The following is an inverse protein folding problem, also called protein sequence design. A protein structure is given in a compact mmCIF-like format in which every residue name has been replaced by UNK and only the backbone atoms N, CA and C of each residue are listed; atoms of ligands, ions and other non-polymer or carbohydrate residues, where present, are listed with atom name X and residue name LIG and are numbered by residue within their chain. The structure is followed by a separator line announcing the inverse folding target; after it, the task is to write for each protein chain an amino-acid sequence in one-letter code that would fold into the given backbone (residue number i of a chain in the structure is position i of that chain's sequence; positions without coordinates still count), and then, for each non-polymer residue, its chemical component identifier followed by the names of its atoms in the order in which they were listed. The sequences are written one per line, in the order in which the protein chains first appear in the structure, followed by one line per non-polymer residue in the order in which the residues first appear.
data_IF_951507216257
#
_entry.id   IF_951507216257
#
_cell.length_a   1.000
_cell.length_b   1.000
_cell.length_c   1.000
_cell.angle_alpha   90.00
_cell.angle_beta   90.00
_cell.angle_gamma   90.00
#
_symmetry.space_group_name_H-M   'P 1'
#
loop_
_entity.id
_entity.type
_entity.pdbx_description
1 polymer ?
#
# COMPACT_ATOMS: atom_id res chain seq x y z
N UNK A 1 30.95 14.97 -30.17
CA UNK A 1 29.95 13.78 -30.46
C UNK A 1 29.53 13.16 -29.04
N UNK A 2 30.49 13.51 -27.75
CA UNK A 2 30.31 12.69 -26.61
C UNK A 2 28.94 13.53 -25.87
N UNK A 3 28.46 15.17 -26.04
CA UNK A 3 27.50 16.12 -25.66
C UNK A 3 26.11 15.38 -25.95
N UNK A 4 26.02 14.47 -26.89
CA UNK A 4 25.06 14.17 -27.33
C UNK A 4 24.67 12.78 -26.38
N UNK A 5 25.57 11.64 -26.17
CA UNK A 5 24.97 10.62 -25.58
C UNK A 5 24.74 11.12 -24.41
N UNK A 6 25.40 11.60 -23.43
CA UNK A 6 24.75 12.16 -22.12
C UNK A 6 23.45 12.63 -22.04
N UNK A 7 22.77 13.46 -23.00
CA UNK A 7 21.79 13.98 -22.63
C UNK A 7 20.45 13.08 -23.79
N UNK A 8 20.63 12.01 -24.10
CA UNK A 8 19.76 10.72 -24.36
C UNK A 8 20.11 9.82 -23.12
N UNK A 9 21.06 10.10 -22.38
CA UNK A 9 20.95 9.12 -21.13
C UNK A 9 20.06 9.82 -20.26
N UNK A 10 20.28 11.14 -20.23
CA UNK A 10 19.02 11.87 -18.98
C UNK A 10 17.81 12.17 -19.48
N UNK A 11 17.42 11.72 -20.46
CA UNK A 11 16.02 12.10 -20.43
C UNK A 11 15.22 10.93 -20.72
N UNK A 12 16.63 9.73 -20.92
CA UNK A 12 15.81 8.15 -20.78
C UNK A 12 15.47 7.66 -19.29
N UNK A 13 16.20 8.22 -18.42
CA UNK A 13 16.23 8.25 -16.86
C UNK A 13 15.18 9.15 -16.25
N UNK A 14 14.88 10.26 -16.69
CA UNK A 14 13.55 10.71 -16.69
C UNK A 14 12.40 10.39 -17.11
N UNK A 15 12.31 10.06 -18.15
CA UNK A 15 11.37 9.19 -18.61
C UNK A 15 11.05 8.16 -17.38
N UNK A 16 11.96 7.13 -17.54
CA UNK A 16 11.64 6.06 -16.71
C UNK A 16 11.30 6.03 -15.43
N UNK A 17 11.99 7.16 -14.63
CA UNK A 17 11.37 7.88 -13.35
C UNK A 17 9.95 7.92 -13.23
N UNK A 18 9.39 8.75 -13.80
CA UNK A 18 7.71 9.23 -14.69
C UNK A 18 6.96 7.55 -14.51
N UNK A 19 7.41 6.91 -15.31
CA UNK A 19 6.63 5.19 -15.41
C UNK A 19 6.86 5.44 -13.73
N UNK A 20 7.84 4.59 -13.35
CA UNK A 20 7.35 4.28 -12.25
C UNK A 20 6.78 5.16 -11.55
N UNK A 21 6.47 6.37 -11.33
CA UNK A 21 6.04 7.11 -9.88
C UNK A 21 4.41 7.26 -10.57
N UNK A 22 4.17 6.83 -11.99
CA UNK A 22 2.73 6.77 -12.05
C UNK A 22 1.87 5.27 -12.07
N UNK A 23 3.11 4.13 -12.60
CA UNK A 23 3.05 2.92 -11.95
C UNK A 23 2.20 2.60 -10.56
N UNK A 24 3.10 3.04 -9.41
CA UNK A 24 2.78 3.23 -8.30
C UNK A 24 1.71 3.75 -8.02
N UNK A 25 1.68 4.95 -8.53
CA UNK A 25 0.14 5.78 -8.03
C UNK A 25 -1.43 5.39 -8.58
N UNK A 26 -0.98 4.27 -9.75
CA UNK A 26 -2.34 3.72 -10.54
C UNK A 26 -2.73 2.82 -9.46
N UNK A 27 -1.26 2.12 -9.31
CA UNK A 27 -1.45 0.86 -7.76
C UNK A 27 -2.13 1.44 -6.38
N UNK A 28 -1.90 2.31 -6.21
CA UNK A 28 -2.18 2.54 -4.56
C UNK A 28 -4.17 2.94 -4.95
N UNK A 29 -4.13 3.95 -6.02
CA UNK A 29 -5.83 4.07 -6.77
C UNK A 29 -6.26 2.85 -6.48
N UNK A 30 -6.08 1.70 -7.34
CA UNK A 30 -6.53 0.65 -7.26
C UNK A 30 -6.53 -0.15 -5.86
N UNK A 31 -5.71 -0.03 -5.13
CA UNK A 31 -5.16 -0.61 -3.88
C UNK A 31 -6.30 -0.08 -2.68
N UNK A 32 -6.95 1.70 -3.60
CA UNK A 32 -7.72 2.68 -2.04
C UNK A 32 -9.52 1.63 -2.50
N UNK A 33 -9.59 1.47 -3.71
CA UNK A 33 -11.03 0.73 -4.02
C UNK A 33 -11.28 -0.51 -3.06
N UNK A 34 -9.69 -1.62 -3.43
CA UNK A 34 -9.60 -3.03 -2.72
C UNK A 34 -10.25 -2.86 -1.15
N UNK A 35 -8.93 -1.67 -0.55
CA UNK A 35 -8.81 -2.23 0.99
C UNK A 35 -9.96 -1.30 1.57
N UNK A 36 -10.40 -0.35 0.80
CA UNK A 36 -11.76 0.42 1.23
C UNK A 36 -13.13 -0.45 1.54
N UNK A 37 -13.16 -1.63 0.63
CA UNK A 37 -14.18 -2.87 0.93
C UNK A 37 -14.55 -3.39 2.38
N UNK A 38 -13.11 -3.99 2.25
CA UNK A 38 -13.27 -4.92 3.86
C UNK A 38 -13.40 -4.23 4.86
N UNK A 39 -13.06 -2.82 5.45
CA UNK A 39 -13.15 -1.68 6.14
C UNK A 39 -14.51 -1.39 6.19
N UNK A 40 -15.32 -1.20 5.15
CA UNK A 40 -16.76 -0.71 5.18
C UNK A 40 -17.50 -1.99 5.82
N UNK A 41 -16.98 -3.41 5.13
CA UNK A 41 -18.05 -4.05 5.73
C UNK A 41 -17.79 -4.42 7.30
N UNK A 42 -16.92 -4.31 7.48
CA UNK A 42 -16.31 -4.71 9.23
C UNK A 42 -16.71 -3.26 10.03
N UNK A 43 -16.87 -2.38 9.69
CA UNK A 43 -17.80 -1.42 10.26
C UNK A 43 -19.09 -1.16 10.55
N UNK A 44 -19.87 -1.44 9.16
CA UNK A 44 -20.81 -2.03 8.96
C UNK A 44 -21.26 -3.02 9.99
N UNK A 45 -20.68 -4.07 10.22
CA UNK A 45 -21.45 -5.16 11.10
C UNK A 45 -21.19 -4.98 12.47
N UNK A 46 -19.96 -4.05 12.58
CA UNK A 46 -19.67 -3.86 14.25
C UNK A 46 -21.14 -2.91 14.88
N UNK A 47 -21.19 -1.81 13.61
CA UNK A 47 -22.49 -0.60 13.80
C UNK A 47 -23.78 -1.76 14.08
N UNK A 48 -24.37 -2.33 13.15
CA UNK A 48 -24.95 -3.42 13.48
C UNK A 48 -24.84 -4.20 14.68
N UNK A 49 -23.99 -4.50 15.01
CA UNK A 49 -23.94 -5.69 16.13
C UNK A 49 -23.88 -4.85 18.00
N UNK A 50 -23.59 -3.66 17.32
CA UNK A 50 -23.46 -2.62 18.97
C UNK A 50 -24.75 -1.83 18.85
N UNK A 51 -25.74 -2.02 18.36
CA UNK A 51 -26.82 -1.51 17.94
C UNK A 51 -26.58 0.16 17.56
N UNK A 52 -25.91 1.01 16.66
CA UNK A 52 -25.54 2.13 16.40
C UNK A 52 -24.58 2.82 17.87
N UNK A 53 -24.08 2.21 18.78
CA UNK A 53 -23.69 3.03 19.84
C UNK A 53 -21.86 2.80 19.59
N UNK A 54 -21.49 3.55 19.37
CA UNK A 54 -19.58 3.72 19.77
C UNK A 54 -18.96 3.45 20.53
N UNK A 55 -20.19 4.01 21.85
CA UNK A 55 -19.40 3.92 23.30
C UNK A 55 -19.51 2.08 23.18
N UNK A 56 -20.21 1.24 22.69
CA UNK A 56 -19.90 -0.15 23.35
C UNK A 56 -19.02 -0.76 22.92
N UNK A 57 -18.45 -0.65 21.36
CA UNK A 57 -17.12 -0.83 21.10
C UNK A 57 -15.87 -0.24 21.45
N UNK A 58 -15.77 0.65 22.19
CA UNK A 58 -14.84 1.18 23.03
C UNK A 58 -14.81 0.66 23.95
N UNK A 59 -15.97 0.33 24.93
CA UNK A 59 -16.16 -1.12 26.06
C UNK A 59 -15.66 -2.11 25.46
N UNK A 60 -16.24 -2.90 24.63
CA UNK A 60 -15.35 -4.44 24.23
C UNK A 60 -13.78 -4.06 23.98
N UNK A 61 -12.98 -2.92 23.60
CA UNK A 61 -11.96 -2.87 22.86
C UNK A 61 -11.53 -3.32 24.56
N UNK A 62 -11.78 -2.36 25.15
CA UNK A 62 -11.33 -2.16 26.49
C UNK A 62 -11.25 -3.46 27.94
N UNK A 63 -12.88 -3.95 27.62
CA UNK A 63 -13.33 -4.67 28.68
C UNK A 63 -12.12 -6.38 27.87
N UNK A 64 -11.84 -6.17 26.48
CA UNK A 64 -10.76 -7.37 26.19
C UNK A 64 -9.59 -7.45 26.75
N UNK A 65 -8.97 -6.55 27.69
CA UNK A 65 -7.96 -6.28 27.80
C UNK A 65 -6.80 -6.49 26.80
N UNK A 66 -5.48 -7.03 27.21
CA UNK A 66 -4.63 -7.28 26.27
C UNK A 66 -5.07 -7.37 24.67
N UNK A 67 -5.62 -8.72 24.80
CA UNK A 67 -6.25 -9.07 23.71
C UNK A 67 -7.17 -7.81 22.79
N UNK A 68 -8.10 -7.42 23.86
CA UNK A 68 -8.97 -6.05 23.12
C UNK A 68 -7.87 -5.00 22.62
N UNK A 69 -6.94 -4.89 23.41
CA UNK A 69 -6.05 -3.68 22.67
C UNK A 69 -5.43 -3.90 21.24
N UNK A 70 -5.06 -4.98 21.61
CA UNK A 70 -4.00 -5.70 19.92
C UNK A 70 -4.91 -5.63 18.99
N UNK A 71 -6.31 -6.31 19.05
CA UNK A 71 -7.59 -6.26 18.01
C UNK A 71 -7.62 -4.81 17.79
N UNK A 72 -8.17 -4.02 18.64
CA UNK A 72 -8.41 -2.28 18.30
C UNK A 72 -7.37 -2.04 17.33
N UNK A 73 -5.52 -2.51 18.22
CA UNK A 73 -4.66 -1.58 17.49
C UNK A 73 -4.84 -2.63 15.74
N UNK A 74 -4.42 -3.47 15.54
CA UNK A 74 -4.84 -3.74 14.01
C UNK A 74 -6.10 -3.46 12.91
N UNK A 75 -7.19 -3.57 13.86
CA UNK A 75 -8.43 -2.65 13.23
C UNK A 75 -7.85 -0.94 12.82
N UNK A 76 -7.07 -0.20 13.65
CA UNK A 76 -7.39 0.49 13.54
C UNK A 76 -6.33 0.84 12.09
N UNK A 77 -5.25 -0.12 12.29
CA UNK A 77 -4.08 0.30 11.17
C UNK A 77 -4.49 0.22 9.76
N UNK A 78 -5.60 -0.96 9.91
CA UNK A 78 -6.55 -1.71 8.49
C UNK A 78 -7.25 -0.38 7.96
N UNK A 79 -8.00 0.53 8.94
CA UNK A 79 -9.12 1.70 8.46
C UNK A 79 -8.19 2.73 8.10
N UNK A 80 -6.67 2.94 8.53
CA UNK A 80 -5.93 4.14 8.05
C UNK A 80 -4.91 3.81 6.98
N UNK A 81 -5.29 2.50 6.34
CA UNK A 81 -4.64 2.18 5.57
C UNK A 81 -4.96 2.68 4.04
N UNK A 82 -6.52 2.52 4.16
CA UNK A 82 -6.95 3.29 2.33
C UNK A 82 -6.45 4.85 2.47
N UNK A 83 -6.93 5.54 3.84
CA UNK A 83 -6.31 6.50 3.79
C UNK A 83 -4.44 6.78 3.61
N UNK A 84 -3.89 6.20 3.98
CA UNK A 84 -2.50 6.32 3.41
C UNK A 84 -2.11 6.25 2.17
N UNK A 85 -3.02 5.21 1.22
CA UNK A 85 -3.15 4.92 -0.07
C UNK A 85 -3.03 6.46 -0.67
N UNK A 86 -4.25 6.90 -0.22
CA UNK A 86 -5.01 8.62 -0.97
C UNK A 86 -4.10 9.54 -0.86
N UNK A 87 -2.97 9.59 0.08
CA UNK A 87 -1.63 10.23 0.46
C UNK A 87 -0.48 10.22 -0.45
N UNK A 88 -0.38 8.43 -0.48
CA UNK A 88 0.97 7.94 -1.09
C UNK A 88 0.47 7.87 -2.69
N UNK A 89 -1.08 7.91 -3.46
CA UNK A 89 -1.16 8.02 -4.52
C UNK A 89 -0.71 9.75 -4.65
N UNK A 90 -1.72 10.93 -4.18
CA UNK A 90 -1.72 11.99 -4.38
C UNK A 90 0.18 12.39 -4.73
N UNK A 91 0.89 12.21 -3.81
CA UNK A 91 2.55 12.26 -3.34
C UNK A 91 2.89 11.72 -4.74
N UNK A 92 3.27 10.60 -5.57
CA UNK A 92 3.43 9.80 -6.54
C UNK A 92 2.80 10.73 -7.88
N UNK A 93 1.65 11.15 -8.09
CA UNK A 93 0.83 11.62 -8.61
C UNK A 93 1.49 13.27 -9.46
N UNK A 94 1.67 14.05 -7.97
CA UNK A 94 2.32 14.68 -8.05
C UNK A 94 4.14 15.09 -8.13
N UNK A 95 4.28 14.18 -8.28
CA UNK A 95 5.93 13.16 -8.16
C UNK A 95 6.86 14.23 -7.09
N UNK A 96 6.06 14.01 -5.51
CA UNK A 96 6.41 14.91 -5.03
C UNK A 96 7.57 14.39 -3.83
N UNK A 97 8.47 15.47 -3.67
CA UNK A 97 9.94 14.48 -3.03
C UNK A 97 10.13 13.60 -1.76
N UNK A 98 8.99 13.81 -1.27
CA UNK A 98 8.50 12.69 0.04
C UNK A 98 8.24 11.42 -0.51
N UNK A 99 7.34 11.21 -1.76
CA UNK A 99 6.50 10.26 -1.99
C UNK A 99 7.75 9.04 -1.88
N UNK A 100 8.67 9.18 -2.02
CA UNK A 100 9.76 7.69 -1.80
C UNK A 100 9.36 7.41 -0.13
N UNK A 101 9.85 8.46 0.43
CA UNK A 101 9.92 7.89 1.52
C UNK A 101 8.66 8.12 2.67
N UNK A 102 7.70 8.59 1.89
CA UNK A 102 5.95 8.02 2.72
C UNK A 102 5.86 6.38 1.93
N UNK A 103 6.33 6.26 0.80
CA UNK A 103 5.89 4.67 0.22
C UNK A 103 6.72 3.53 1.40
N UNK A 104 8.03 3.83 1.41
CA UNK A 104 8.92 3.18 2.58
C UNK A 104 8.03 3.01 3.51
N UNK A 105 7.72 3.95 4.52
CA UNK A 105 7.24 4.30 5.52
C UNK A 105 5.46 3.13 5.44
N UNK A 106 4.81 3.76 4.73
CA UNK A 106 3.52 2.60 4.31
C UNK A 106 3.95 0.93 3.79
N UNK A 107 4.98 1.03 3.40
CA UNK A 107 5.56 -0.61 3.31
C UNK A 107 5.60 -0.99 4.62
N UNK A 108 6.06 -0.33 5.83
CA UNK A 108 5.94 -1.21 7.12
C UNK A 108 4.51 -1.49 7.40
N UNK A 109 3.64 -0.57 7.29
CA UNK A 109 2.34 -0.69 7.82
C UNK A 109 1.60 -1.91 6.91
N UNK A 110 1.91 -2.22 5.67
CA UNK A 110 1.49 -3.13 4.58
C UNK A 110 1.76 -4.23 5.01
N UNK A 111 3.38 -4.74 5.52
CA UNK A 111 3.82 -5.78 5.89
C UNK A 111 3.56 -6.17 7.62
N UNK A 112 2.78 -5.67 8.55
CA UNK A 112 2.18 -5.78 9.32
C UNK A 112 1.16 -6.63 9.32
N UNK A 113 0.19 -5.82 8.13
CA UNK A 113 -1.47 -6.02 7.77
C UNK A 113 -1.06 -7.24 6.91
N UNK A 114 -0.33 -7.94 6.40
CA UNK A 114 0.35 -8.96 5.40
C UNK A 114 -0.42 -8.25 3.99
N UNK A 115 -0.74 -6.56 3.79
CA UNK A 115 -1.36 -6.54 2.47
C UNK A 115 -0.60 -6.38 1.39
N UNK A 116 -0.39 -7.04 0.31
CA UNK A 116 0.43 -7.14 -0.93
C UNK A 116 0.07 -5.30 -1.69
N UNK A 117 1.27 -5.26 -1.82
CA UNK A 117 1.50 -3.48 -2.72
C UNK A 117 1.23 -3.90 -4.00
N UNK A 118 1.04 -5.10 -4.86
CA UNK A 118 0.41 -4.86 -5.94
C UNK A 118 -1.01 -6.13 -5.99
N UNK A 119 -1.97 -4.92 -5.92
CA UNK A 119 -3.44 -5.37 -5.45
C UNK A 119 -4.12 -6.39 -6.60
N UNK A 120 -3.45 -6.27 -7.48
CA UNK A 120 -4.10 -7.44 -8.92
C UNK A 120 -3.27 -8.83 -8.60
N UNK A 121 -2.45 -8.84 -7.96
CA UNK A 121 -1.81 -10.58 -8.09
C UNK A 121 -3.37 -11.00 -7.00
N UNK A 122 -3.47 -10.81 -5.68
CA UNK A 122 -4.55 -11.75 -5.17
C UNK A 122 -6.03 -11.47 -5.91
N UNK A 123 -5.93 -10.58 -6.58
CA UNK A 123 -7.00 -10.51 -7.57
C UNK A 123 -6.79 -11.46 -8.42
N UNK A 124 -5.62 -12.04 -9.62
CA UNK A 124 -5.49 -12.81 -10.65
C UNK A 124 -5.58 -14.17 -10.34
N UNK A 125 -5.05 -14.62 -8.61
CA UNK A 125 -5.38 -15.56 -7.81
C UNK A 125 -6.55 -16.46 -8.09
N UNK A 126 -7.42 -15.13 -6.98
CA UNK A 126 -8.82 -15.72 -6.77
C UNK A 126 -9.40 -16.17 -8.00
N UNK A 127 -9.40 -15.03 -9.34
CA UNK A 127 -10.30 -15.80 -10.50
C UNK A 127 -9.83 -16.96 -11.32
N UNK A 128 -8.21 -17.10 -10.83
CA UNK A 128 -7.96 -18.52 -11.33
C UNK A 128 -8.44 -19.97 -10.07
N UNK A 129 -8.80 -19.15 -9.49
CA UNK A 129 -9.69 -20.77 -8.23
C UNK A 129 -8.05 -21.21 -7.59
N UNK A 130 -7.29 -20.66 -7.81
CA UNK A 130 -5.99 -21.23 -6.95
C UNK A 130 -5.85 -20.10 -5.45
N UNK A 131 -6.35 -20.60 -4.68
CA UNK A 131 -6.02 -20.26 -3.14
C UNK A 131 -5.19 -21.10 -2.22
N UNK A 132 -4.37 -21.16 -2.66
CA UNK A 132 -2.70 -22.07 -1.86
C UNK A 132 -1.98 -20.34 -0.94
N UNK A 133 -2.36 -20.73 -0.06
CA UNK A 133 -1.43 -19.95 0.93
C UNK A 133 0.13 -20.03 0.41
N UNK A 134 0.71 -20.47 0.22
CA UNK A 134 1.91 -20.46 -0.30
C UNK A 134 2.07 -19.93 -1.51
N UNK A 135 1.50 -19.46 -2.37
CA UNK A 135 1.06 -18.54 -3.68
C UNK A 135 1.21 -17.54 -3.12
N UNK A 136 0.16 -17.15 -2.45
CA UNK A 136 -0.29 -15.91 -2.37
C UNK A 136 0.84 -15.09 -0.97
N UNK A 137 1.51 -16.29 -0.12
CA UNK A 137 2.69 -15.51 0.39
C UNK A 137 3.93 -15.10 -0.86
N UNK A 138 4.66 -15.67 -1.55
CA UNK A 138 5.39 -15.78 -2.84
C UNK A 138 5.20 -14.45 -3.36
N UNK A 139 3.74 -14.32 -4.24
CA UNK A 139 3.49 -12.96 -4.65
C UNK A 139 3.52 -11.57 -4.08
N UNK A 140 3.10 -11.83 -2.17
CA UNK A 140 3.34 -11.23 -1.47
C UNK A 140 4.96 -10.52 -1.56
N UNK A 141 5.59 -11.55 -1.10
CA UNK A 141 7.06 -11.01 -1.45
C UNK A 141 7.70 -10.76 -2.62
N UNK A 142 6.97 -11.25 -4.01
CA UNK A 142 7.58 -10.35 -5.15
C UNK A 142 7.20 -9.16 -5.38
N UNK A 143 5.78 -9.25 -4.84
CA UNK A 143 5.34 -7.54 -5.02
C UNK A 143 6.29 -6.62 -4.28
N UNK A 144 6.61 -6.77 -2.79
CA UNK A 144 7.44 -6.34 -2.15
C UNK A 144 8.98 -5.97 -2.50
N UNK A 145 9.69 -6.96 -3.15
CA UNK A 145 10.68 -6.71 -3.54
C UNK A 145 10.50 -5.60 -4.74
N UNK A 146 9.63 -5.96 -5.56
CA UNK A 146 9.22 -5.14 -7.12
C UNK A 146 9.34 -3.58 -6.25
N UNK A 147 8.52 -3.51 -5.42
CA UNK A 147 8.43 -1.64 -5.13
C UNK A 147 9.63 -1.51 -4.50
N UNK A 148 10.22 -1.60 -3.15
CA UNK A 148 11.21 -1.62 -2.58
C UNK A 148 12.28 -1.04 -4.01
N UNK A 149 12.96 -2.53 -4.86
CA UNK A 149 13.59 -2.35 -5.58
C UNK A 149 13.83 -0.64 -6.52
N UNK A 150 12.14 -0.70 -7.52
CA UNK A 150 12.10 0.34 -7.89
C UNK A 150 12.02 1.95 -7.22
N UNK A 151 11.69 1.82 -5.83
CA UNK A 151 12.12 2.72 -5.30
C UNK A 151 13.39 3.55 -4.92
N UNK A 152 14.02 2.05 -4.76
CA UNK A 152 15.64 2.20 -4.54
C UNK A 152 16.39 2.81 -5.64
N UNK A 153 15.79 2.06 -6.72
CA UNK A 153 16.26 3.24 -8.33
C UNK A 153 15.84 4.54 -8.55
N UNK A 154 15.39 4.53 -7.71
CA UNK A 154 14.51 6.48 -7.94
C UNK A 154 15.04 7.32 -6.54
N UNK A 155 15.68 6.66 -5.82
CA UNK A 155 16.70 7.21 -4.70
C UNK A 155 17.81 7.29 -5.48
N UNK A 156 18.57 5.86 -6.03
CA UNK A 156 19.83 6.33 -6.68
C UNK A 156 20.02 7.53 -7.54
N UNK A 157 18.85 6.93 -8.48
CA UNK A 157 19.18 8.22 -9.81
C UNK A 157 18.82 9.58 -9.39
N UNK A 158 18.10 10.09 -8.32
CA UNK A 158 18.84 11.28 -7.44
C UNK A 158 19.59 11.41 -7.00
N UNK A 159 20.46 10.86 -6.25
CA UNK A 159 21.44 11.58 -5.34
C UNK A 159 22.46 11.42 -6.92
N UNK A 160 22.36 10.57 -7.65
CA UNK A 160 23.44 10.89 -8.87
C UNK A 160 23.02 12.63 -9.57
N UNK A 161 22.53 13.55 -9.19
CA UNK A 161 22.58 14.61 -10.05
C UNK A 161 23.18 15.61 -8.87
#
# INVERSE_FOLDING_TARGET
MAASTSQVKVRANMTAKNKIFYFWGVMDVIGIVFYSIGPYHLLESWWVSTGGNPGVIIFMLIAGGVNGMVTGAFYLVYLLMPVSLLFSAWFFFTKHRYAVGFALIQEVLRVIIFSCSVTLFPMAIAGLGLSVISINIALFILSEILKIGSLIYIIKTLRAK
#
